data_IF_334671102158
#
_entry.id   IF_334671102158
#
_cell.length_a   1.000
_cell.length_b   1.000
_cell.length_c   1.000
_cell.angle_alpha   90.00
_cell.angle_beta   90.00
_cell.angle_gamma   90.00
#
_symmetry.space_group_name_H-M   'P 1'
#
loop_
_entity.id
_entity.type
_entity.pdbx_description
1 polymer ?
#
# COMPACT_ATOMS: atom_id res chain seq x y z
N UNK A 1 8.31 8.30 1.74
CA UNK A 1 7.46 7.50 2.51
C UNK A 1 8.25 5.61 2.71
N UNK A 2 8.22 4.85 3.84
CA UNK A 2 8.02 3.74 3.82
C UNK A 2 6.70 2.83 3.22
N UNK A 3 7.83 2.14 2.65
CA UNK A 3 6.36 1.29 1.93
C UNK A 3 6.75 -0.71 2.49
N UNK A 4 5.53 -0.74 2.21
CA UNK A 4 5.43 -2.39 2.41
C UNK A 4 6.05 -3.40 1.14
N UNK A 5 6.38 -4.08 0.89
CA UNK A 5 6.66 -4.62 -0.14
C UNK A 5 6.38 -6.75 -0.03
N UNK A 6 5.66 -7.60 -0.92
CA UNK A 6 6.24 -8.90 -0.89
C UNK A 6 7.44 -9.53 -1.78
N UNK A 7 7.68 -10.14 -1.50
CA UNK A 7 8.43 -11.38 -2.54
C UNK A 7 8.47 -12.84 -2.23
N UNK A 8 8.48 -13.47 -3.63
CA UNK A 8 8.11 -14.65 -4.03
C UNK A 8 9.27 -14.97 -4.47
N UNK A 9 10.42 -15.92 -4.45
CA UNK A 9 11.49 -16.19 -4.71
C UNK A 9 12.55 -15.16 -5.00
N UNK A 10 12.98 -14.23 -3.39
CA UNK A 10 13.85 -12.99 -3.91
C UNK A 10 12.73 -12.12 -4.71
N UNK A 11 11.98 -12.48 -5.26
CA UNK A 11 11.43 -11.46 -6.48
C UNK A 11 10.50 -10.28 -5.92
N UNK A 12 10.52 -9.19 -5.65
CA UNK A 12 9.34 -7.98 -5.12
C UNK A 12 7.66 -8.32 -6.45
N UNK A 13 7.22 -8.80 -5.62
CA UNK A 13 5.57 -8.99 -6.48
C UNK A 13 5.12 -7.92 -6.05
N UNK A 14 4.57 -7.39 -5.01
CA UNK A 14 3.30 -6.54 -4.70
C UNK A 14 4.74 -5.23 -3.77
N UNK A 15 3.89 -4.12 -3.58
CA UNK A 15 4.67 -2.76 -3.16
C UNK A 15 3.29 -2.15 -2.52
N UNK A 16 3.06 -1.75 -1.38
CA UNK A 16 2.19 -0.83 -0.67
C UNK A 16 2.69 0.29 0.23
N UNK A 17 2.09 1.05 -0.37
CA UNK A 17 2.09 2.75 0.25
C UNK A 17 0.83 3.18 0.87
N UNK A 18 0.79 3.89 2.28
CA UNK A 18 1.82 3.69 3.14
C UNK A 18 2.01 2.12 3.92
N UNK A 19 3.29 1.80 4.39
CA UNK A 19 3.80 0.43 4.65
C UNK A 19 2.91 0.39 6.03
N UNK A 20 1.95 -0.97 6.37
CA UNK A 20 1.43 -0.91 7.14
C UNK A 20 2.24 -1.71 8.64
N UNK A 21 2.75 -0.66 9.28
CA UNK A 21 3.31 -1.04 10.56
C UNK A 21 3.34 -0.06 11.25
N UNK A 22 3.50 0.45 12.80
CA UNK A 22 3.48 1.38 13.85
C UNK A 22 4.28 2.53 13.31
N UNK A 23 4.09 3.39 13.70
CA UNK A 23 4.49 4.73 13.46
C UNK A 23 5.95 4.58 14.02
N UNK A 24 6.16 4.14 15.50
CA UNK A 24 7.53 3.63 16.06
C UNK A 24 7.91 3.33 14.93
N UNK A 25 8.01 1.89 14.67
CA UNK A 25 8.63 1.06 13.31
C UNK A 25 9.23 1.87 12.14
N UNK A 26 7.91 2.71 11.76
CA UNK A 26 8.53 3.77 11.05
C UNK A 26 9.29 4.65 10.71
N UNK A 27 9.42 4.94 12.13
CA UNK A 27 10.41 6.49 12.03
C UNK A 27 11.71 5.62 12.53
N UNK A 28 11.90 4.21 13.02
CA UNK A 28 12.94 3.65 13.45
C UNK A 28 13.54 2.75 11.64
N UNK A 29 12.53 3.14 10.68
CA UNK A 29 13.29 2.60 9.54
C UNK A 29 13.54 3.56 8.59
N UNK A 30 13.01 4.99 9.08
CA UNK A 30 13.67 6.48 8.05
C UNK A 30 14.62 6.38 8.87
N UNK A 31 15.29 6.63 9.82
CA UNK A 31 16.41 7.03 10.71
C UNK A 31 17.62 5.90 10.27
N UNK A 32 17.15 4.15 10.06
CA UNK A 32 18.06 3.27 9.75
C UNK A 32 18.70 3.70 8.04
N UNK A 33 17.33 3.91 7.51
CA UNK A 33 17.74 4.34 5.83
C UNK A 33 18.47 5.61 6.10
N UNK A 34 18.06 6.60 6.81
CA UNK A 34 19.39 7.93 6.64
C UNK A 34 20.54 7.48 7.20
N UNK A 35 21.05 6.48 7.87
CA UNK A 35 22.11 6.47 8.22
C UNK A 35 22.73 5.90 7.65
N UNK A 36 21.94 4.75 6.79
CA UNK A 36 22.81 4.24 5.84
C UNK A 36 23.10 5.17 4.69
N UNK A 37 22.36 6.13 3.84
CA UNK A 37 22.86 7.13 3.37
C UNK A 37 23.90 8.16 3.86
N UNK A 38 23.68 8.62 4.87
CA UNK A 38 25.10 9.11 5.15
C UNK A 38 26.19 8.61 5.56
N UNK A 39 26.60 6.91 5.29
CA UNK A 39 27.55 6.09 5.74
C UNK A 39 27.88 5.93 3.93
N UNK A 40 27.25 6.38 3.05
CA UNK A 40 27.83 6.02 1.55
C UNK A 40 28.73 7.47 1.25
N UNK A 41 30.06 7.21 0.39
CA UNK A 41 30.81 8.09 -0.16
C UNK A 41 30.17 9.02 -0.24
N UNK A 42 30.95 10.48 0.18
CA UNK A 42 30.49 11.63 -0.30
C UNK A 42 30.73 12.09 -1.08
N UNK A 43 29.48 12.90 -2.30
CA UNK A 43 29.12 13.18 -2.63
C UNK A 43 28.19 12.16 -3.98
N UNK A 44 27.70 11.13 -3.45
CA UNK A 44 26.86 9.90 -3.69
C UNK A 44 25.72 10.87 -4.20
N UNK A 45 25.33 11.07 -5.20
CA UNK A 45 23.83 12.10 -5.89
C UNK A 45 23.01 11.17 -6.25
N UNK A 46 21.37 10.84 -6.32
CA UNK A 46 20.37 10.44 -6.65
C UNK A 46 19.12 10.10 -6.06
N UNK A 47 18.44 9.47 -6.33
CA UNK A 47 17.78 8.64 -5.48
C UNK A 47 18.42 7.07 -4.86
N UNK A 48 17.92 6.98 -3.36
CA UNK A 48 18.28 5.45 -3.17
C UNK A 48 17.03 4.73 -2.53
N UNK A 49 17.43 3.50 -3.09
CA UNK A 49 16.11 2.87 -2.96
C UNK A 49 16.92 1.77 -1.46
N UNK A 50 15.99 1.93 -0.20
CA UNK A 50 17.10 1.25 1.15
C UNK A 50 16.17 -0.23 1.10
N UNK A 51 16.59 -1.04 1.15
CA UNK A 51 15.76 -2.21 2.04
C UNK A 51 15.98 -2.22 3.31
N UNK A 52 14.66 -2.76 3.84
CA UNK A 52 15.19 -2.92 5.18
C UNK A 52 13.64 -4.18 5.66
N UNK A 53 14.31 -4.55 7.12
CA UNK A 53 13.42 -6.22 7.86
C UNK A 53 13.01 -5.46 8.87
N UNK A 54 11.68 -5.26 8.75
CA UNK A 54 11.33 -5.25 10.12
C UNK A 54 10.61 -6.26 11.06
N UNK A 55 11.00 -6.29 11.97
CA UNK A 55 11.23 -7.49 12.85
C UNK A 55 10.12 -7.49 13.85
N UNK A 56 9.40 -8.21 14.29
CA UNK A 56 8.20 -8.77 15.05
C UNK A 56 8.80 -8.05 16.19
N UNK A 57 9.69 -8.10 16.92
CA UNK A 57 10.05 -7.22 18.17
C UNK A 57 10.31 -5.60 17.99
N UNK A 58 9.74 -5.31 16.85
CA UNK A 58 9.93 -3.95 16.35
C UNK A 58 11.37 -3.17 15.96
N UNK A 59 12.16 -4.31 16.11
CA UNK A 59 13.73 -3.56 15.58
C UNK A 59 13.74 -4.00 13.87
N UNK A 60 14.50 -3.02 13.65
CA UNK A 60 14.52 -3.10 12.18
C UNK A 60 16.04 -2.84 11.39
N UNK A 61 16.40 -4.20 10.79
CA UNK A 61 17.52 -4.33 10.14
C UNK A 61 17.96 -3.68 8.53
N UNK A 62 18.75 -3.27 8.21
CA UNK A 62 19.21 -3.01 7.04
C UNK A 62 20.00 -4.35 6.10
N UNK A 63 18.97 -4.37 4.95
CA UNK A 63 19.13 -5.08 3.54
C UNK A 63 20.71 -5.24 2.97
N UNK A 64 19.92 -3.98 1.61
CA UNK A 64 20.62 -3.46 0.92
C UNK A 64 20.23 -2.16 0.78
N UNK A 65 20.63 -1.05 -0.60
CA UNK A 65 21.15 -0.06 -0.90
C UNK A 65 21.29 -0.22 -2.36
N UNK A 66 20.25 0.12 -3.37
CA UNK A 66 20.25 0.64 -4.49
C UNK A 66 20.54 1.91 -4.65
N UNK A 67 21.38 2.17 -5.50
CA UNK A 67 21.95 4.10 -5.79
C UNK A 67 21.39 4.34 -6.82
N UNK A 68 19.90 3.99 -7.45
CA UNK A 68 19.40 3.96 -8.66
C UNK A 68 17.29 3.64 -8.11
N UNK A 69 16.99 4.17 -9.18
CA UNK A 69 15.39 3.71 -9.09
C UNK A 69 15.84 2.56 -9.17
N UNK A 70 14.50 2.18 -7.80
CA UNK A 70 14.19 0.96 -7.31
C UNK A 70 12.71 0.51 -7.81
N UNK A 71 12.76 -0.67 -7.95
CA UNK A 71 11.44 -1.41 -8.34
C UNK A 71 10.33 -0.96 -7.15
N UNK A 72 10.47 -0.87 -5.70
CA UNK A 72 9.53 -0.96 -4.92
C UNK A 72 9.02 0.10 -5.00
N UNK A 73 9.52 1.59 -5.70
CA UNK A 73 9.94 2.71 -6.18
C UNK A 73 8.92 2.97 -7.33
N UNK A 74 8.27 2.44 -8.00
CA UNK A 74 7.61 2.21 -9.24
C UNK A 74 6.24 2.97 -9.32
N UNK A 75 5.88 2.18 -7.85
CA UNK A 75 4.58 3.34 -7.51
C UNK A 75 4.20 5.02 -7.56
N UNK A 76 5.40 5.51 -6.68
CA UNK A 76 5.33 7.20 -7.03
C UNK A 76 5.28 7.34 -8.64
N UNK A 77 5.06 6.80 -9.52
CA UNK A 77 4.55 7.56 -10.96
C UNK A 77 3.35 7.85 -10.71
N UNK A 78 2.15 7.38 -10.10
CA UNK A 78 1.14 7.53 -10.14
C UNK A 78 0.42 8.46 -8.57
N UNK A 79 1.14 7.70 -7.46
CA UNK A 79 1.04 7.96 -6.20
C UNK A 79 1.48 9.58 -5.60
N UNK A 80 2.61 9.38 -5.94
CA UNK A 80 3.46 10.52 -5.42
C UNK A 80 3.58 12.12 -6.53
N UNK A 81 3.66 13.08 -5.47
CA UNK A 81 4.26 14.65 -6.37
C UNK A 81 5.44 14.54 -7.47
N UNK A 82 6.06 14.04 -6.64
CA UNK A 82 7.31 13.59 -7.56
C UNK A 82 7.83 12.14 -7.73
N UNK A 83 8.16 11.68 -9.17
CA UNK A 83 8.55 10.20 -9.06
C UNK A 83 9.76 9.99 -8.80
N UNK A 84 9.76 8.52 -8.52
CA UNK A 84 11.71 8.34 -8.34
C UNK A 84 12.41 8.59 -9.30
N UNK A 85 12.29 8.55 -10.78
CA UNK A 85 12.47 8.66 -11.85
C UNK A 85 12.46 10.60 -11.92
N UNK A 86 12.06 11.42 -11.69
CA UNK A 86 11.80 12.63 -11.86
C UNK A 86 13.02 12.95 -10.38
N UNK A 87 12.81 12.72 -9.37
CA UNK A 87 13.76 12.76 -8.34
C UNK A 87 14.97 12.57 -8.43
N UNK A 88 15.14 11.62 -9.00
CA UNK A 88 16.73 11.15 -9.65
C UNK A 88 17.23 11.84 -10.68
N UNK A 89 16.49 12.45 -11.78
CA UNK A 89 16.95 13.27 -12.49
C UNK A 89 17.41 14.51 -12.07
N UNK A 90 16.49 15.01 -11.17
CA UNK A 90 16.47 16.42 -10.11
C UNK A 90 17.68 16.19 -9.87
N UNK A 91 18.07 15.37 -8.86
CA UNK A 91 19.06 15.11 -7.75
C UNK A 91 20.40 15.25 -8.92
N UNK A 92 20.33 14.39 -10.16
CA UNK A 92 21.97 14.67 -10.60
C UNK A 92 22.30 15.59 -11.51
N UNK A 93 21.12 16.52 -11.75
CA UNK A 93 21.15 17.90 -12.76
C UNK A 93 21.07 18.98 -12.25
N UNK A 94 21.10 18.82 -10.84
CA UNK A 94 21.11 20.07 -9.63
C UNK A 94 19.40 21.05 -9.67
N UNK A 95 18.25 20.15 -10.26
CA UNK A 95 17.42 20.81 -10.25
C UNK A 95 16.77 21.19 -8.82
N UNK A 96 15.54 22.36 -8.56
CA UNK A 96 15.04 21.88 -7.46
C UNK A 96 13.97 20.81 -7.11
N UNK A 97 14.16 20.41 -6.08
CA UNK A 97 12.74 19.74 -5.62
C UNK A 97 11.58 20.44 -5.53
N UNK A 98 10.36 19.54 -6.00
CA UNK A 98 8.88 20.02 -5.52
C UNK A 98 9.23 20.23 -3.55
N UNK A 99 8.27 21.49 -3.29
CA UNK A 99 8.47 21.65 -1.67
C UNK A 99 7.75 20.41 -0.62
N UNK A 100 6.92 19.38 -1.44
CA UNK A 100 6.45 18.12 -1.07
C UNK A 100 6.75 17.57 -2.10
N UNK A 101 6.96 15.93 -1.55
CA UNK A 101 7.48 14.77 -1.67
C UNK A 101 6.59 13.36 -1.37
N UNK A 102 5.59 13.73 -0.43
CA UNK A 102 4.47 13.15 -0.24
C UNK A 102 3.68 12.61 -1.04
N UNK A 103 3.32 11.43 -0.72
CA UNK A 103 2.09 10.88 -1.47
C UNK A 103 0.95 11.55 -1.72
N UNK A 104 0.36 11.69 -2.72
CA UNK A 104 -1.11 12.43 -3.33
C UNK A 104 -2.39 11.86 -3.29
N UNK A 105 -2.28 10.49 -2.57
CA UNK A 105 -3.12 9.52 -2.64
C UNK A 105 -3.25 8.81 -0.76
N UNK A 106 -4.45 8.00 -0.91
CA UNK A 106 -4.16 7.79 0.64
C UNK A 106 -3.62 6.43 0.71
N UNK A 107 -3.49 5.77 -0.04
CA UNK A 107 -3.10 4.45 -0.50
C UNK A 107 -2.82 3.96 -1.76
N UNK A 108 -1.72 3.22 -1.99
CA UNK A 108 -1.37 2.50 -3.13
C UNK A 108 -0.78 1.69 -3.00
N UNK A 109 -1.09 0.77 -4.40
CA UNK A 109 -0.31 -1.03 -4.57
C UNK A 109 0.16 -0.50 -5.67
N UNK A 110 1.18 -1.45 -5.89
CA UNK A 110 2.41 -1.78 -7.19
C UNK A 110 2.48 -2.72 -7.67
N UNK A 111 1.79 -3.83 -8.40
CA UNK A 111 1.43 -5.35 -8.28
C UNK A 111 2.79 -5.79 -10.03
N UNK A 112 3.48 -6.07 -9.64
CA UNK A 112 4.59 -6.52 -10.59
C UNK A 112 4.30 -8.15 -11.75
N UNK A 113 4.10 -7.83 -12.77
CA UNK A 113 3.36 -8.63 -13.62
C UNK A 113 5.27 -9.47 -13.62
N UNK A 114 4.86 -10.70 -13.30
CA UNK A 114 6.17 -12.09 -13.10
C UNK A 114 5.80 -13.34 -13.97
N UNK A 115 7.02 -13.65 -15.08
CA UNK A 115 6.93 -14.94 -15.68
C UNK A 115 6.31 -14.83 -16.73
N UNK A 116 5.58 -16.83 -17.23
CA UNK A 116 5.01 -17.05 -18.20
C UNK A 116 3.71 -15.96 -18.07
N UNK A 117 2.86 -15.80 -17.05
CA UNK A 117 1.22 -15.20 -16.80
C UNK A 117 1.21 -13.94 -17.32
N UNK A 118 2.36 -12.98 -16.91
CA UNK A 118 2.35 -11.71 -17.13
C UNK A 118 1.45 -11.03 -17.69
N UNK A 119 0.85 -11.47 -18.87
CA UNK A 119 0.30 -10.67 -19.66
C UNK A 119 -1.24 -10.83 -19.51
N UNK A 120 -1.56 -12.23 -18.95
CA UNK A 120 -2.70 -12.56 -18.57
C UNK A 120 -2.88 -11.73 -17.28
N UNK A 121 -2.11 -11.33 -16.23
CA UNK A 121 -2.05 -11.13 -15.29
C UNK A 121 -2.36 -9.52 -15.35
N UNK A 122 -1.57 -8.74 -16.21
CA UNK A 122 -1.37 -7.23 -16.72
C UNK A 122 -2.70 -7.43 -16.85
N UNK A 123 -3.43 -7.79 -17.85
CA UNK A 123 -4.37 -7.71 -18.57
C UNK A 123 -5.80 -7.40 -17.40
N UNK A 124 -5.91 -8.28 -16.71
CA UNK A 124 -6.68 -8.60 -15.64
C UNK A 124 -6.64 -6.99 -14.35
N UNK A 125 -5.39 -6.59 -14.21
CA UNK A 125 -4.94 -5.88 -13.54
C UNK A 125 -5.79 -4.17 -13.96
N UNK A 126 -5.34 -4.09 -15.16
CA UNK A 126 -5.55 -2.77 -15.86
C UNK A 126 -6.94 -2.95 -15.74
N UNK A 127 -8.07 -3.66 -16.41
CA UNK A 127 -9.58 -3.69 -16.07
C UNK A 127 -9.63 -3.12 -14.35
N UNK A 128 -8.94 -2.80 -13.62
CA UNK A 128 -9.29 -2.29 -12.79
C UNK A 128 -9.62 -0.77 -12.43
N UNK A 129 -10.32 -0.39 -12.20
CA UNK A 129 -10.80 1.38 -12.28
C UNK A 129 -9.75 1.93 -11.13
N UNK A 130 -8.76 2.75 -12.15
CA UNK A 130 -7.90 3.54 -11.39
C UNK A 130 -6.69 3.35 -11.66
N UNK A 131 -6.26 1.74 -12.14
CA UNK A 131 -5.04 1.14 -12.38
C UNK A 131 -4.50 2.17 -13.33
N UNK A 132 -3.10 1.80 -13.25
CA UNK A 132 -2.13 2.35 -14.57
C UNK A 132 -1.18 1.40 -14.53
N UNK A 133 -0.64 1.14 -15.51
CA UNK A 133 -0.05 -0.23 -16.45
C UNK A 133 0.86 -0.15 -17.30
N UNK A 134 2.31 -0.53 -16.59
CA UNK A 134 3.23 -0.16 -17.70
C UNK A 134 3.81 -1.16 -17.83
N UNK A 135 4.33 -1.56 -19.59
CA UNK A 135 4.47 -3.15 -19.89
C UNK A 135 5.90 -2.58 -20.47
N UNK A 136 7.06 -3.08 -20.06
CA UNK A 136 8.52 -3.40 -20.26
C UNK A 136 8.42 -3.32 -21.77
N UNK A 137 7.96 -3.60 -22.69
CA UNK A 137 8.46 -4.67 -24.04
C UNK A 137 9.25 -5.51 -24.39
N UNK A 138 9.84 -6.17 -23.21
CA UNK A 138 10.39 -7.56 -23.45
C UNK A 138 10.71 -8.00 -24.19
N UNK A 139 11.53 -8.72 -25.01
CA UNK A 139 11.06 -9.52 -26.36
C UNK A 139 10.51 -10.94 -25.56
N UNK A 140 11.00 -11.43 -24.16
CA UNK A 140 9.93 -13.16 -24.28
C UNK A 140 9.77 -13.01 -22.70
N UNK A 141 8.98 -13.31 -22.86
CA UNK A 141 8.34 -14.53 -21.41
C UNK A 141 9.18 -14.94 -20.73
N UNK A 142 9.56 -14.73 -19.36
CA UNK A 142 10.66 -16.16 -18.71
C UNK A 142 10.02 -16.00 -17.35
N UNK A 143 10.43 -17.60 -16.81
CA UNK A 143 10.30 -17.50 -15.46
C UNK A 143 11.01 -16.30 -14.53
N UNK A 144 10.50 -16.20 -13.42
CA UNK A 144 11.11 -15.26 -12.75
C UNK A 144 10.92 -13.38 -13.20
N UNK A 145 10.87 -13.24 -14.74
CA UNK A 145 11.52 -11.91 -15.23
C UNK A 145 9.82 -11.44 -14.86
N UNK A 146 10.15 -9.89 -14.22
CA UNK A 146 9.35 -9.07 -14.58
C UNK A 146 9.13 -8.31 -15.70
N UNK A 147 7.61 -8.38 -16.36
CA UNK A 147 7.32 -7.87 -17.65
C UNK A 147 6.79 -6.51 -17.63
N UNK A 148 6.45 -6.44 -16.83
CA UNK A 148 5.69 -4.88 -16.37
C UNK A 148 5.44 -4.65 -14.90
N UNK A 149 4.70 -3.77 -14.28
CA UNK A 149 3.63 -4.05 -13.28
C UNK A 149 2.83 -2.59 -13.31
N UNK A 150 1.26 -3.06 -12.63
CA UNK A 150 0.44 -1.79 -12.19
C UNK A 150 0.08 -1.71 -11.14
N UNK A 151 0.00 -0.09 -11.03
CA UNK A 151 0.26 0.84 -9.78
C UNK A 151 -1.68 1.07 -9.86
N UNK A 152 -2.17 0.95 -8.39
CA UNK A 152 -3.28 1.16 -8.64
C UNK A 152 -3.21 2.00 -7.03
N UNK A 153 -4.31 3.00 -7.15
CA UNK A 153 -4.64 4.22 -5.77
C UNK A 153 -5.76 4.36 -5.79
N UNK A 154 -6.23 4.40 -4.20
CA UNK A 154 -6.99 4.43 -3.85
C UNK A 154 -7.31 5.63 -2.63
N UNK A 155 -8.18 6.09 -1.53
CA UNK A 155 -8.14 6.77 -1.04
C UNK A 155 -8.43 5.86 0.43
N UNK A 156 -8.59 5.47 0.37
CA UNK A 156 -8.14 4.01 1.44
C UNK A 156 -8.18 2.76 1.30
N UNK A 157 -7.36 2.27 2.55
CA UNK A 157 -6.95 0.98 2.28
C UNK A 157 -8.30 -0.06 2.24
N UNK A 158 -9.35 0.13 2.55
CA UNK A 158 -10.75 -0.96 2.43
C UNK A 158 -11.42 -0.66 1.15
N UNK A 159 -10.96 0.50 0.15
CA UNK A 159 -11.80 0.87 -1.21
C UNK A 159 -10.53 -0.41 -1.30
N UNK A 160 -9.44 0.25 -1.31
CA UNK A 160 -8.26 -0.28 -2.38
C UNK A 160 -8.61 -2.15 -2.27
N UNK A 161 -8.70 -2.56 -1.24
CA UNK A 161 -8.95 -4.02 -0.70
C UNK A 161 -10.16 -4.96 -1.45
N UNK A 162 -11.41 -3.50 -1.69
CA UNK A 162 -12.61 -4.09 -2.03
C UNK A 162 -12.22 -3.71 -3.89
N UNK A 163 -11.53 -2.99 -4.71
CA UNK A 163 -11.16 -3.36 -5.95
C UNK A 163 -10.01 -4.14 -6.32
N UNK A 164 -9.88 -4.87 -5.24
CA UNK A 164 -8.71 -6.05 -5.42
C UNK A 164 -8.95 -7.16 -5.73
N UNK A 165 -10.40 -7.48 -5.22
CA UNK A 165 -10.97 -8.38 -4.66
C UNK A 165 -11.21 -9.32 -6.21
N UNK A 166 -11.59 -8.73 -7.34
CA UNK A 166 -11.47 -9.76 -8.81
C UNK A 166 -9.92 -10.35 -8.67
N UNK A 167 -9.08 -9.80 -8.48
CA UNK A 167 -7.85 -10.25 -8.86
C UNK A 167 -7.20 -10.73 -7.67
N UNK A 168 -7.70 -11.03 -6.32
CA UNK A 168 -7.19 -11.78 -5.60
C UNK A 168 -6.11 -13.08 -5.37
N UNK A 169 -6.62 -13.86 -6.72
CA UNK A 169 -5.87 -15.05 -6.86
C UNK A 169 -4.48 -15.02 -7.14
N UNK A 170 -4.24 -13.25 -8.40
CA UNK A 170 -3.20 -13.22 -8.66
C UNK A 170 -2.42 -12.68 -7.10
N UNK A 171 -2.60 -12.26 -6.34
CA UNK A 171 -2.16 -11.44 -5.01
C UNK A 171 -1.58 -12.74 -4.03
N UNK A 172 -2.49 -13.14 -4.44
CA UNK A 172 -2.46 -15.26 -3.26
C UNK A 172 -1.10 -15.77 -4.13
N UNK A 173 -1.29 -15.69 -5.02
CA UNK A 173 0.37 -16.66 -6.17
C UNK A 173 1.18 -16.15 -5.78
N UNK A 174 1.46 -14.54 -5.76
CA UNK A 174 2.35 -13.71 -5.13
C UNK A 174 2.87 -13.58 -4.10
N UNK A 175 2.72 -14.52 -3.16
CA UNK A 175 2.39 -14.39 -1.75
C UNK A 175 2.48 -12.80 -1.11
N UNK A 176 1.79 -12.51 -1.90
CA UNK A 176 1.57 -10.91 -2.13
C UNK A 176 0.59 -10.12 -1.14
N UNK A 177 0.45 -9.03 -1.03
CA UNK A 177 0.19 -8.48 0.39
C UNK A 177 -1.23 -9.25 0.92
N UNK A 178 -0.79 -9.11 2.04
CA UNK A 178 -2.08 -9.42 2.77
C UNK A 178 -3.28 -8.39 2.61
N UNK A 179 -4.33 -8.43 1.76
CA UNK A 179 -5.48 -8.50 1.63
C UNK A 179 -5.89 -9.05 3.31
N UNK A 180 -5.73 -8.40 4.08
CA UNK A 180 -6.25 -8.96 5.15
C UNK A 180 -7.06 -10.21 5.27
N UNK A 181 -7.20 -11.41 4.98
CA UNK A 181 -8.13 -12.01 5.37
C UNK A 181 -9.11 -11.84 6.55
N UNK A 182 -8.28 -11.03 7.32
CA UNK A 182 -9.70 -10.16 8.28
C UNK A 182 -9.09 -8.95 7.85
N UNK A 183 -10.13 -8.10 7.71
CA UNK A 183 -10.17 -6.84 7.58
C UNK A 183 -10.15 -6.16 9.16
N UNK A 184 -10.42 -4.68 8.98
CA UNK A 184 -10.31 -4.65 10.71
C UNK A 184 -11.70 -5.40 11.50
N UNK A 185 -11.59 -6.14 12.50
CA UNK A 185 -12.18 -7.35 13.17
C UNK A 185 -13.35 -6.80 13.68
N UNK A 186 -13.42 -5.34 14.35
CA UNK A 186 -14.44 -4.45 14.54
C UNK A 186 -14.86 -3.58 13.15
N UNK A 187 -16.17 -3.97 12.73
CA UNK A 187 -17.03 -2.33 12.41
C UNK A 187 -17.45 -1.38 13.55
N UNK A 188 -17.20 -0.19 13.26
CA UNK A 188 -18.19 0.99 14.10
C UNK A 188 -18.91 1.80 12.94
N UNK A 189 -20.70 1.22 13.21
CA UNK A 189 -21.42 2.21 11.90
C UNK A 189 -21.98 3.21 12.79
N UNK A 190 -22.82 4.29 12.21
CA UNK A 190 -23.77 5.10 12.48
C UNK A 190 -24.75 5.33 11.41
N UNK A 191 -26.04 5.93 12.01
CA UNK A 191 -26.61 6.16 10.90
C UNK A 191 -26.44 7.48 10.34
N UNK A 192 -25.70 8.70 11.11
CA UNK A 192 -25.36 10.01 10.51
C UNK A 192 -24.08 10.30 11.41
N UNK A 193 -23.57 11.22 10.68
CA UNK A 193 -22.12 12.28 11.26
C UNK A 193 -22.29 13.05 12.53
N UNK A 194 -23.97 13.23 12.98
CA UNK A 194 -24.51 13.49 14.12
C UNK A 194 -24.03 12.69 15.38
N UNK A 195 -23.78 11.63 15.16
CA UNK A 195 -23.66 10.44 15.98
C UNK A 195 -22.04 9.97 16.45
N UNK A 196 -21.33 10.70 15.28
CA UNK A 196 -20.01 10.48 15.71
C UNK A 196 -19.50 10.60 16.84
N UNK A 197 -19.86 11.80 17.47
CA UNK A 197 -19.11 12.29 18.89
C UNK A 197 -19.12 11.36 19.94
N UNK A 198 -20.54 10.38 19.54
CA UNK A 198 -20.91 9.19 20.84
C UNK A 198 -19.85 8.31 20.40
N UNK A 199 -20.19 7.60 19.14
CA UNK A 199 -19.22 6.69 18.67
C UNK A 199 -17.73 6.93 18.51
N UNK A 200 -17.19 8.31 18.57
CA UNK A 200 -15.09 8.30 18.66
C UNK A 200 -15.05 7.26 20.27
N UNK A 201 -15.97 7.96 20.86
CA UNK A 201 -15.42 6.67 22.19
C UNK A 201 -15.28 5.04 22.06
N UNK A 202 -15.92 4.47 21.54
CA UNK A 202 -15.52 3.85 20.79
C UNK A 202 -14.25 3.35 20.50
N UNK A 203 -14.00 4.18 19.44
CA UNK A 203 -13.02 4.53 18.28
C UNK A 203 -11.77 4.50 19.24
N UNK A 204 -11.70 5.60 20.57
CA UNK A 204 -10.68 5.76 20.75
C UNK A 204 -10.25 4.51 22.09
N UNK A 205 -11.21 3.87 22.62
CA UNK A 205 -11.30 2.65 23.01
C UNK A 205 -10.09 1.41 22.08
N UNK A 206 -10.43 1.17 21.47
CA UNK A 206 -10.01 0.00 19.95
C UNK A 206 -8.66 0.79 19.91
N UNK A 207 -8.65 2.23 19.86
CA UNK A 207 -6.72 2.48 19.77
C UNK A 207 -6.05 2.38 20.87
N UNK A 208 -6.56 2.74 21.63
CA UNK A 208 -6.15 2.38 23.06
C UNK A 208 -5.61 1.05 23.33
N UNK A 209 -6.47 -0.14 23.12
CA UNK A 209 -6.25 -1.81 23.07
C UNK A 209 -5.72 -2.20 21.78
N UNK A 210 -5.04 -1.24 21.01
CA UNK A 210 -4.31 -1.60 19.70
C UNK A 210 -5.58 -2.17 18.60
N UNK A 211 -6.88 -2.22 18.91
CA UNK A 211 -7.49 -3.03 18.00
C UNK A 211 -8.28 -2.63 16.71
N UNK A 212 -7.83 -3.32 15.49
CA UNK A 212 -7.82 -2.85 14.33
C UNK A 212 -9.57 -2.49 14.33
N UNK A 213 -10.21 -1.34 13.74
CA UNK A 213 -11.48 -1.48 13.44
C UNK A 213 -11.26 -0.06 12.37
N UNK A 214 -12.68 0.02 11.50
CA UNK A 214 -13.28 0.80 10.67
C UNK A 214 -14.20 1.66 11.43
N UNK A 215 -14.45 2.82 11.16
CA UNK A 215 -15.71 3.59 11.26
C UNK A 215 -16.22 4.20 10.01
N UNK A 216 -17.59 4.17 10.06
CA UNK A 216 -18.59 4.56 8.99
C UNK A 216 -19.87 4.70 9.16
N UNK A 217 -20.41 5.78 8.03
CA UNK A 217 -22.06 5.95 8.24
C UNK A 217 -22.51 5.24 7.08
N UNK A 218 -23.49 3.90 8.08
CA UNK A 218 -24.57 3.15 6.64
C UNK A 218 -26.04 3.70 7.50
N UNK A 219 -26.55 4.34 7.06
CA UNK A 219 -27.99 5.24 7.29
C UNK A 219 -29.11 4.14 6.56
N UNK A 220 -29.84 3.38 7.62
CA UNK A 220 -30.72 2.89 7.17
C UNK A 220 -31.99 3.70 6.64
N UNK A 221 -32.38 4.58 7.00
CA UNK A 221 -33.10 5.61 6.10
C UNK A 221 -33.04 6.18 4.91
N UNK A 222 -31.63 6.85 5.01
CA UNK A 222 -30.86 7.21 3.61
C UNK A 222 -30.44 6.90 2.47
N UNK A 223 -29.29 5.74 3.05
CA UNK A 223 -28.38 4.70 2.65
C UNK A 223 -29.22 3.31 2.71
N UNK A 224 -30.42 2.89 2.61
CA UNK A 224 -30.47 1.47 3.03
C UNK A 224 -29.49 0.30 2.37
N UNK A 225 -29.44 0.56 0.88
CA UNK A 225 -28.77 -0.45 0.11
C UNK A 225 -27.57 -0.60 1.00
N UNK A 226 -26.63 0.39 0.98
CA UNK A 226 -25.45 1.05 1.15
C UNK A 226 -25.19 -0.24 3.04
N UNK A 227 -26.20 -0.40 3.66
CA UNK A 227 -26.14 -0.89 4.84
C UNK A 227 -26.51 -2.15 4.64
N UNK A 228 -27.39 -2.31 3.81
CA UNK A 228 -27.11 -3.72 3.45
C UNK A 228 -25.77 -4.76 2.91
N UNK A 229 -25.23 -3.52 2.37
CA UNK A 229 -24.11 -4.17 1.21
C UNK A 229 -22.81 -4.20 2.69
N UNK A 230 -22.71 -3.61 3.18
CA UNK A 230 -21.72 -3.27 4.62
C UNK A 230 -22.24 -4.86 5.40
N UNK A 231 -23.56 -5.06 5.81
CA UNK A 231 -23.42 -6.27 6.10
C UNK A 231 -23.44 -7.64 5.57
N UNK A 232 -24.01 -7.58 4.25
CA UNK A 232 -23.23 -8.95 3.90
C UNK A 232 -21.73 -8.72 3.62
N UNK A 233 -21.10 -7.85 3.45
CA UNK A 233 -19.25 -7.80 3.65
C UNK A 233 -19.02 -8.06 4.48
N UNK A 234 -19.54 -7.83 5.62
CA UNK A 234 -18.76 -7.67 7.05
C UNK A 234 -17.94 -9.20 6.74
N UNK A 235 -18.75 -10.20 7.20
CA UNK A 235 -18.02 -11.63 6.90
C UNK A 235 -16.76 -11.38 6.35
N UNK A 236 -17.24 -11.50 5.23
CA UNK A 236 -16.15 -11.95 3.79
C UNK A 236 -15.23 -10.82 4.11
N UNK A 237 -15.01 -9.49 4.51
CA UNK A 237 -14.21 -8.38 5.35
C UNK A 237 -13.15 -8.75 6.18
N UNK A 238 -13.85 -10.04 6.97
CA UNK A 238 -13.23 -10.34 8.26
C UNK A 238 -13.79 -9.43 9.55
N UNK A 239 -14.67 -8.94 9.61
CA UNK A 239 -14.96 -8.21 10.41
C UNK A 239 -16.10 -9.20 11.64
N UNK A 240 -15.80 -9.36 12.84
CA UNK A 240 -16.29 -10.11 13.58
C UNK A 240 -17.36 -9.87 14.60
N UNK A 241 -17.20 -8.17 14.75
CA UNK A 241 -18.15 -7.12 15.82
C UNK A 241 -18.44 -6.56 15.15
N UNK A 242 -20.00 -5.75 15.73
CA UNK A 242 -20.41 -4.14 14.98
C UNK A 242 -20.84 -3.71 15.90
N UNK A 243 -20.39 -2.96 16.39
CA UNK A 243 -20.65 -1.79 16.89
C UNK A 243 -21.68 -1.05 16.56
N UNK A 244 -23.06 -0.82 16.50
CA UNK A 244 -23.64 0.07 15.54
C UNK A 244 -24.18 1.22 16.76
N UNK A 245 -24.49 2.49 16.37
CA UNK A 245 -24.95 3.51 16.90
C UNK A 245 -26.45 4.00 16.03
N UNK A 246 -27.47 4.69 16.78
CA UNK A 246 -28.26 5.15 16.06
C UNK A 246 -28.75 6.83 16.71
#
# INVERSE_FOLDING_TARGET
>A
PVVEFSAKDSICRTTLCPAQISKETEKKAIETAMNVIRALPKGAVGVFGVELFAMKDGSVLYNEVAPRPHNSGHYTIEACQCSQFEAHLRAVTGLPFPKDLSQRVGVSIMVNTVGLKSEEYFSRLIDIEGAAGHWYGKDALRLGRKMGHVTICNSTILKLNECLLPVKDILDESNGFPISKDGPPIGIIMGSDSDLPTMKAASEILNFLKVPHEVTVVSAHRTPRRMYEYAESARSRGIKVIIAGA
#
